data_IF_434220437622
#
_entry.id   IF_434220437622
#
_cell.length_a   1.000
_cell.length_b   1.000
_cell.length_c   1.000
_cell.angle_alpha   90.00
_cell.angle_beta   90.00
_cell.angle_gamma   90.00
#
_symmetry.space_group_name_H-M   'P 1'
#
loop_
_entity.id
_entity.type
_entity.pdbx_description
1 polymer ?
#
# COMPACT_ATOMS: atom_id res chain seq x y z
N UNK A 1 -5.10 -2.21 -25.80
CA UNK A 1 -6.38 -1.02 -25.11
C UNK A 1 -6.66 -0.41 -25.82
N UNK A 2 -8.04 0.12 -26.30
CA UNK A 2 -8.85 1.06 -27.09
C UNK A 2 -8.43 2.15 -25.46
N UNK A 3 -8.13 3.66 -25.92
CA UNK A 3 -8.18 4.78 -25.49
C UNK A 3 -9.28 4.91 -25.19
N UNK A 4 -9.36 4.43 -23.60
CA UNK A 4 -10.35 5.17 -22.81
C UNK A 4 -10.02 6.80 -22.77
N UNK A 5 -11.36 6.99 -23.05
CA UNK A 5 -11.71 8.93 -22.70
C UNK A 5 -13.26 8.90 -21.87
N UNK A 6 -12.46 9.42 -20.79
CA UNK A 6 -13.86 9.64 -19.38
C UNK A 6 -14.05 11.26 -20.16
N UNK A 7 -15.74 11.25 -19.57
CA UNK A 7 -16.12 12.62 -19.66
C UNK A 7 -15.52 13.12 -18.28
N UNK A 8 -15.68 14.19 -18.17
CA UNK A 8 -15.40 15.17 -16.96
C UNK A 8 -16.49 14.70 -16.06
N UNK A 9 -18.14 14.10 -16.66
CA UNK A 9 -18.66 13.37 -15.51
C UNK A 9 -18.51 11.98 -14.84
N UNK A 10 -17.13 11.83 -15.50
CA UNK A 10 -17.06 10.25 -15.04
C UNK A 10 -15.97 9.83 -14.32
N UNK A 11 -16.15 9.08 -13.51
CA UNK A 11 -14.73 8.32 -12.67
C UNK A 11 -14.38 7.31 -12.92
N UNK A 12 -13.26 6.55 -12.69
CA UNK A 12 -13.14 5.32 -12.28
C UNK A 12 -13.40 4.94 -10.40
N UNK A 13 -14.27 3.25 -10.31
CA UNK A 13 -14.29 2.97 -9.21
C UNK A 13 -13.58 1.69 -9.15
N UNK A 14 -12.62 1.56 -7.98
CA UNK A 14 -11.69 0.18 -8.04
C UNK A 14 -12.78 -0.72 -7.24
N UNK A 15 -12.92 -2.05 -7.31
CA UNK A 15 -13.39 -3.16 -6.31
C UNK A 15 -12.77 -4.17 -6.77
N UNK A 16 -13.15 -5.08 -6.12
CA UNK A 16 -12.68 -6.91 -6.39
C UNK A 16 -13.77 -7.58 -6.11
N UNK A 17 -14.19 -8.69 -6.47
CA UNK A 17 -15.20 -9.80 -6.88
C UNK A 17 -14.21 -11.06 -6.98
N UNK A 18 -15.09 -12.48 -6.51
CA UNK A 18 -14.36 -13.33 -6.57
C UNK A 18 -14.11 -13.98 -7.49
N UNK A 19 -13.37 -15.02 -8.51
CA UNK A 19 -12.60 -15.69 -9.28
C UNK A 19 -14.61 -15.68 -10.16
N UNK A 20 -15.40 -16.16 -9.46
CA UNK A 20 -16.38 -16.56 -10.37
C UNK A 20 -17.39 -15.67 -10.43
N UNK A 21 -16.41 -13.98 -10.54
CA UNK A 21 -17.38 -12.90 -10.59
C UNK A 21 -18.79 -12.54 -9.61
N UNK A 22 -18.94 -13.18 -8.53
CA UNK A 22 -19.61 -13.24 -7.70
C UNK A 22 -19.36 -12.64 -6.70
N UNK A 23 -19.92 -11.29 -5.36
CA UNK A 23 -19.42 -10.78 -4.46
C UNK A 23 -20.55 -11.18 -3.03
N UNK A 24 -20.74 -10.55 -2.29
CA UNK A 24 -21.64 -10.54 -0.96
C UNK A 24 -22.96 -10.87 -1.66
N UNK A 25 -23.52 -11.23 -1.06
CA UNK A 25 -25.17 -11.42 -0.95
C UNK A 25 -25.44 -12.47 -2.82
N UNK A 26 -24.74 -12.69 -3.42
CA UNK A 26 -24.99 -13.69 -4.09
C UNK A 26 -24.81 -12.65 -5.99
N UNK A 27 -24.46 -11.58 -5.23
CA UNK A 27 -24.69 -10.54 -6.58
C UNK A 27 -23.41 -10.76 -7.38
N UNK A 28 -23.90 -11.07 -9.04
CA UNK A 28 -22.68 -11.51 -9.80
C UNK A 28 -22.41 -9.84 -10.66
N UNK A 29 -21.32 -10.05 -10.83
CA UNK A 29 -20.57 -8.66 -11.65
C UNK A 29 -20.31 -9.28 -12.76
N UNK A 30 -20.65 -8.33 -14.28
CA UNK A 30 -20.52 -8.90 -15.83
C UNK A 30 -18.62 -8.61 -15.96
N UNK A 31 -18.02 -9.27 -16.53
CA UNK A 31 -16.50 -10.06 -17.25
C UNK A 31 -15.97 -8.09 -17.27
N UNK A 32 -17.26 -7.79 -18.62
CA UNK A 32 -17.19 -6.55 -19.05
C UNK A 32 -18.46 -5.82 -19.46
N UNK A 33 -18.99 -4.50 -19.56
CA UNK A 33 -19.94 -4.53 -19.76
C UNK A 33 -20.76 -3.90 -18.33
N UNK A 34 -22.05 -3.08 -19.09
CA UNK A 34 -22.74 -2.68 -18.06
C UNK A 34 -23.14 -3.24 -16.61
N UNK A 35 -23.09 -2.90 -15.68
CA UNK A 35 -23.58 -3.14 -14.05
C UNK A 35 -24.66 -2.39 -13.72
N UNK A 36 -25.55 -2.92 -13.12
CA UNK A 36 -26.55 -1.91 -12.20
C UNK A 36 -27.05 -2.52 -10.63
N UNK A 37 -27.27 -2.23 -9.66
CA UNK A 37 -27.94 -2.45 -8.44
C UNK A 37 -29.43 -2.49 -8.42
N UNK A 38 -29.83 -3.56 -8.70
CA UNK A 38 -31.59 -3.60 -8.84
C UNK A 38 -32.43 -3.33 -7.44
N UNK A 39 -31.53 -3.20 -6.49
CA UNK A 39 -31.89 -2.65 -5.40
C UNK A 39 -31.57 -1.19 -4.87
N UNK A 40 -31.53 -0.34 -5.78
CA UNK A 40 -30.52 0.96 -5.48
C UNK A 40 -31.66 1.53 -4.41
N UNK A 41 -30.96 2.45 -3.43
CA UNK A 41 -31.45 3.40 -2.91
C UNK A 41 -30.43 4.62 -2.65
N UNK A 42 -31.02 6.09 -3.16
CA UNK A 42 -29.91 7.02 -3.05
C UNK A 42 -29.78 7.45 -1.62
N UNK A 43 -28.86 6.96 -0.89
CA UNK A 43 -28.22 7.45 0.22
C UNK A 43 -27.05 7.36 0.77
N UNK A 44 -26.62 7.79 1.71
CA UNK A 44 -25.27 7.34 2.22
C UNK A 44 -25.11 6.15 3.65
N UNK A 45 -25.91 5.49 2.81
CA UNK A 45 -26.02 4.35 3.98
C UNK A 45 -25.43 2.88 3.11
N UNK A 46 -24.72 2.38 3.82
CA UNK A 46 -24.20 0.49 3.13
C UNK A 46 -25.17 0.23 2.76
N UNK A 47 -25.00 -0.82 1.63
CA UNK A 47 -26.25 -1.79 1.01
C UNK A 47 -26.83 -0.83 -0.10
N UNK A 48 -28.05 -1.81 -0.89
CA UNK A 48 -28.52 -1.09 -1.70
C UNK A 48 -28.10 -0.27 -2.60
N UNK A 49 -27.10 -1.18 -3.32
CA UNK A 49 -26.05 -0.08 -4.09
C UNK A 49 -24.71 -0.99 -4.15
N UNK A 50 -24.42 -0.59 -5.51
CA UNK A 50 -23.15 -0.92 -5.67
C UNK A 50 -21.60 -0.34 -5.06
N UNK A 51 -20.35 -0.98 -4.49
CA UNK A 51 -19.99 -0.20 -3.56
C UNK A 51 -18.51 -0.44 -4.62
N UNK A 52 -17.68 0.39 -4.22
CA UNK A 52 -16.11 0.39 -4.75
C UNK A 52 -15.29 1.78 -3.81
N UNK A 53 -14.34 1.88 -4.71
CA UNK A 53 -13.10 3.21 -3.81
C UNK A 53 -12.96 3.95 -5.18
N UNK A 54 -13.68 4.94 -5.28
CA UNK A 54 -13.04 6.36 -6.03
C UNK A 54 -11.97 6.47 -6.43
N UNK A 55 -11.56 5.77 -7.76
CA UNK A 55 -10.24 6.70 -7.97
C UNK A 55 -8.86 5.47 -7.27
N UNK A 56 -9.79 4.78 -6.53
CA UNK A 56 -8.80 3.67 -6.03
C UNK A 56 -8.20 4.31 -3.96
N UNK A 57 -9.26 5.63 -3.98
CA UNK A 57 -8.71 6.12 -2.42
C UNK A 57 -9.69 5.78 -1.61
N UNK A 58 -9.56 5.65 -0.49
CA UNK A 58 -10.46 5.40 0.97
C UNK A 58 -9.58 4.00 1.40
N UNK A 59 -10.19 3.98 2.77
CA UNK A 59 -9.78 2.99 3.85
C UNK A 59 -10.70 1.78 4.51
N UNK A 60 -11.44 1.61 2.65
CA UNK A 60 -12.37 0.44 2.74
C UNK A 60 -11.21 -1.07 2.37
N UNK A 61 -10.85 -1.64 2.89
CA UNK A 61 -10.17 -2.83 2.76
C UNK A 61 -10.50 -3.73 1.81
N UNK A 62 -10.56 -4.11 0.37
CA UNK A 62 -11.10 -4.49 -0.88
C UNK A 62 -10.71 -5.98 -0.82
N UNK A 63 -9.87 -5.97 -0.14
CA UNK A 63 -9.26 -7.59 -0.34
C UNK A 63 -10.58 -8.74 -0.11
N UNK A 64 -11.19 -8.37 0.86
CA UNK A 64 -12.22 -9.33 1.34
C UNK A 64 -13.31 -9.60 0.80
N UNK A 65 -13.05 -9.05 -0.51
CA UNK A 65 -14.42 -9.81 -1.60
C UNK A 65 -13.74 -10.40 -2.64
N UNK A 66 -12.33 -10.92 -2.76
CA UNK A 66 -11.88 -11.77 -3.61
C UNK A 66 -10.69 -11.06 -4.47
N UNK A 67 -10.29 -11.87 -5.52
CA UNK A 67 -9.05 -11.72 -6.11
C UNK A 67 -9.26 -10.80 -7.35
N UNK A 68 -10.34 -10.74 -8.01
CA UNK A 68 -10.65 -10.42 -9.13
C UNK A 68 -10.33 -8.81 -8.86
N UNK A 69 -9.40 -8.09 -9.52
CA UNK A 69 -10.05 -6.73 -9.18
C UNK A 69 -10.89 -6.25 -10.83
N UNK A 70 -11.64 -5.06 -10.48
CA UNK A 70 -12.22 -4.90 -11.79
C UNK A 70 -11.91 -3.25 -11.63
N UNK A 71 -12.15 -2.70 -12.72
CA UNK A 71 -12.45 -1.42 -12.86
C UNK A 71 -13.75 -0.45 -13.61
N UNK A 72 -14.10 0.20 -12.74
CA UNK A 72 -15.74 0.42 -12.44
C UNK A 72 -15.85 1.93 -13.56
N UNK A 73 -16.15 2.30 -14.68
CA UNK A 73 -16.51 3.68 -15.31
C UNK A 73 -18.18 3.87 -14.73
N UNK A 74 -18.04 5.26 -13.73
CA UNK A 74 -19.49 5.43 -13.40
C UNK A 74 -19.01 6.89 -13.33
N UNK A 75 -20.67 7.06 -13.68
CA UNK A 75 -21.23 8.85 -14.37
C UNK A 75 -21.64 9.31 -12.41
N UNK A 76 -20.63 10.70 -12.09
CA UNK A 76 -21.00 11.40 -10.70
C UNK A 76 -22.46 11.05 -10.52
N UNK A 77 -22.79 11.28 -11.30
CA UNK A 77 -24.77 11.70 -10.98
C UNK A 77 -25.40 10.26 -10.49
N UNK A 78 -24.71 9.13 -11.05
CA UNK A 78 -25.10 7.81 -10.60
C UNK A 78 -24.59 7.32 -9.12
N UNK A 79 -23.96 8.23 -8.28
CA UNK A 79 -23.56 7.75 -7.36
C UNK A 79 -23.54 8.86 -6.08
N UNK A 80 -23.67 8.25 -4.78
CA UNK A 80 -24.20 9.16 -3.48
C UNK A 80 -21.85 8.95 -2.97
N UNK A 81 -21.89 9.99 -2.94
CA UNK A 81 -20.89 10.53 -2.09
C UNK A 81 -21.11 10.70 -0.73
N UNK A 82 -20.94 9.84 0.01
CA UNK A 82 -20.49 9.82 1.73
C UNK A 82 -20.98 8.31 1.98
N UNK A 83 -19.83 7.73 2.29
CA UNK A 83 -19.88 6.39 3.14
C UNK A 83 -18.41 6.51 3.88
N UNK A 84 -18.61 6.66 5.38
CA UNK A 84 -17.71 6.41 6.09
C UNK A 84 -16.55 5.37 5.43
N UNK A 85 -15.14 6.16 5.79
CA UNK A 85 -13.81 5.45 5.21
C UNK A 85 -14.02 5.56 3.57
N UNK A 86 -14.20 6.66 3.12
CA UNK A 86 -13.99 7.07 1.64
C UNK A 86 -14.87 6.19 0.71
N UNK A 87 -15.54 5.26 1.07
CA UNK A 87 -16.35 4.42 0.11
C UNK A 87 -17.27 5.19 -0.86
N UNK A 88 -17.11 4.94 -2.37
CA UNK A 88 -18.59 5.38 -3.39
C UNK A 88 -19.56 4.42 -2.99
N UNK A 89 -20.65 4.90 -3.37
CA UNK A 89 -22.20 3.90 -3.78
C UNK A 89 -22.56 4.84 -4.57
N UNK A 90 -22.80 3.63 -5.71
CA UNK A 90 -23.41 3.98 -7.21
C UNK A 90 -24.46 2.79 -7.52
N UNK A 91 -25.48 3.48 -8.33
CA UNK A 91 -26.45 2.76 -8.94
C UNK A 91 -26.35 1.48 -10.15
N UNK A 92 -25.12 2.29 -10.93
CA UNK A 92 -25.21 1.91 -12.09
C UNK A 92 -23.32 2.03 -12.59
N UNK A 93 -23.02 1.25 -13.28
CA UNK A 93 -21.52 1.36 -13.91
C UNK A 93 -21.40 0.65 -15.56
N UNK A 94 -20.03 0.57 -16.26
CA UNK A 94 -19.64 -0.19 -16.61
C UNK A 94 -18.48 -0.93 -16.71
N UNK A 95 -18.50 -2.33 -16.08
CA UNK A 95 -17.01 -2.77 -16.16
C UNK A 95 -16.00 -2.26 -16.83
N UNK A 96 -15.45 -1.87 -17.29
CA UNK A 96 -14.47 -1.55 -18.50
C UNK A 96 -12.97 -2.50 -18.28
N UNK A 97 -12.86 -3.43 -17.00
CA UNK A 97 -11.70 -4.20 -16.78
C UNK A 97 -12.47 -5.10 -15.93
N UNK A 98 -11.98 -6.76 -15.93
CA UNK A 98 -11.65 -7.40 -15.17
C UNK A 98 -10.56 -8.09 -15.50
N UNK A 99 -9.89 -8.28 -13.91
CA UNK A 99 -8.38 -8.60 -13.56
C UNK A 99 -8.07 -9.69 -12.80
N UNK A 100 -7.21 -10.63 -13.01
CA UNK A 100 -6.25 -11.20 -12.00
C UNK A 100 -4.90 -10.17 -11.63
N UNK A 101 -4.56 -9.40 -12.19
CA UNK A 101 -3.51 -9.52 -12.47
C UNK A 101 -3.64 -7.51 -11.56
N UNK A 102 -3.37 -7.46 -10.95
CA UNK A 102 -3.11 -5.98 -9.83
C UNK A 102 -2.67 -4.61 -10.82
N UNK A 103 -1.70 -5.15 -11.14
CA UNK A 103 -0.83 -3.84 -11.92
C UNK A 103 -1.60 -3.81 -13.08
N UNK A 104 -2.53 -4.72 -13.80
CA UNK A 104 -3.14 -4.13 -15.36
C UNK A 104 -4.11 -3.18 -14.52
N UNK A 105 -4.95 -3.83 -13.44
CA UNK A 105 -6.09 -2.72 -13.00
C UNK A 105 -5.57 -1.31 -12.50
N UNK A 106 -4.35 -1.37 -11.76
CA UNK A 106 -3.91 -0.26 -11.19
C UNK A 106 -2.75 0.52 -12.47
N UNK A 107 -2.52 0.36 -13.07
CA UNK A 107 -2.03 1.06 -14.36
C UNK A 107 -3.29 1.85 -15.67
N UNK A 108 -4.30 0.89 -15.49
CA UNK A 108 -5.04 1.76 -15.87
C UNK A 108 -6.36 2.10 -14.97
N UNK A 109 -6.32 2.91 -13.81
CA UNK A 109 -6.91 3.71 -12.95
C UNK A 109 -5.69 5.03 -13.00
N UNK A 110 -4.49 4.39 -12.83
CA UNK A 110 -3.56 5.53 -12.50
C UNK A 110 -2.89 6.42 -14.09
N UNK A 111 -3.74 5.98 -14.71
CA UNK A 111 -3.37 6.80 -16.27
C UNK A 111 -4.67 7.43 -16.43
N UNK A 112 -5.63 7.43 -15.44
CA UNK A 112 -6.73 8.67 -16.13
C UNK A 112 -7.24 8.77 -14.55
N UNK A 113 -6.18 8.70 -13.28
CA UNK A 113 -6.59 9.35 -12.23
C UNK A 113 -5.90 11.08 -12.32
N UNK A 114 -6.22 11.77 -11.54
CA UNK A 114 -6.44 12.89 -11.86
C UNK A 114 -5.12 12.98 -11.04
N UNK A 115 -4.25 14.15 -11.27
CA UNK A 115 -2.46 14.19 -10.82
C UNK A 115 -2.26 14.35 -9.87
N UNK A 116 -3.10 15.19 -9.27
CA UNK A 116 -2.97 15.67 -7.33
C UNK A 116 -3.89 14.63 -6.77
N UNK A 117 -4.66 13.55 -6.92
CA UNK A 117 -4.81 12.66 -6.51
C UNK A 117 -3.81 10.94 -6.44
N UNK A 118 -2.78 11.20 -7.65
CA UNK A 118 -1.84 9.79 -7.90
C UNK A 118 -0.89 9.12 -6.20
N UNK A 119 -0.95 10.66 -5.94
CA UNK A 119 0.06 10.15 -4.13
C UNK A 119 -1.05 8.97 -3.49
N UNK A 120 -2.05 9.41 -3.52
CA UNK A 120 -3.27 8.57 -2.43
C UNK A 120 -4.05 7.21 -2.97
N UNK A 121 -3.87 6.89 -4.19
CA UNK A 121 -4.31 5.77 -4.50
C UNK A 121 -3.54 4.96 -4.00
N UNK A 122 -4.26 3.76 -3.32
CA UNK A 122 -4.14 2.54 -3.02
C UNK A 122 -3.32 1.70 -3.78
N UNK A 123 -2.85 0.55 -3.42
CA UNK A 123 -2.49 -0.73 -4.31
C UNK A 123 -1.87 -0.65 -5.44
N UNK A 124 -1.10 0.54 -5.40
CA UNK A 124 -0.14 0.36 -6.37
C UNK A 124 0.32 -0.50 -6.63
N UNK A 125 1.02 -0.95 -8.33
CA UNK A 125 2.11 -1.87 -7.85
C UNK A 125 3.66 -1.06 -8.87
N UNK A 126 5.02 -0.67 -8.54
CA UNK A 126 5.06 0.12 -9.10
C UNK A 126 6.61 -0.43 -9.10
N UNK A 127 7.19 -0.29 -10.62
CA UNK A 127 9.08 -0.81 -10.82
C UNK A 127 9.55 0.50 -11.09
N UNK A 128 10.63 0.72 -10.70
CA UNK A 128 11.38 1.77 -10.73
C UNK A 128 12.68 1.56 -11.14
N UNK A 129 13.78 2.30 -11.71
CA UNK A 129 14.91 2.19 -12.03
C UNK A 129 15.65 3.14 -11.01
N UNK A 130 17.11 3.04 -11.43
CA UNK A 130 17.72 3.17 -10.27
C UNK A 130 17.93 5.21 -10.72
N UNK A 131 18.17 5.81 -9.13
CA UNK A 131 18.00 7.31 -8.80
C UNK A 131 16.14 7.71 -9.18
N UNK A 132 15.77 6.77 -8.73
CA UNK A 132 14.04 7.00 -8.70
C UNK A 132 13.65 7.52 -7.66
N UNK A 133 12.35 8.57 -7.79
CA UNK A 133 11.43 9.02 -7.13
C UNK A 133 10.42 8.44 -7.21
N UNK A 134 9.72 7.80 -6.03
CA UNK A 134 8.41 7.18 -5.95
C UNK A 134 8.00 7.92 -4.84
N UNK A 135 6.61 7.98 -5.14
CA UNK A 135 5.61 8.13 -4.53
C UNK A 135 3.92 7.67 -4.74
N UNK A 136 3.95 6.67 -3.31
CA UNK A 136 2.72 5.78 -3.62
C UNK A 136 1.70 5.84 -2.35
N UNK A 137 0.06 5.32 -2.82
CA UNK A 137 -0.48 5.38 -1.69
C UNK A 137 -0.41 4.14 -0.41
N UNK A 138 -1.38 4.23 0.15
CA UNK A 138 -1.39 2.43 1.13
C UNK A 138 -1.26 1.28 0.13
N UNK A 139 -1.18 0.48 1.30
CA UNK A 139 -0.86 -0.97 0.27
C UNK A 139 0.05 -0.97 -1.03
N UNK A 140 0.79 -0.14 -1.06
CA UNK A 140 1.53 -0.49 -2.61
C UNK A 140 2.63 -1.53 -2.48
N UNK A 141 3.06 -1.48 -3.63
CA UNK A 141 4.11 -2.95 -3.83
C UNK A 141 4.95 -2.23 -4.57
N UNK A 142 6.17 -1.37 -3.76
CA UNK A 142 7.31 -1.23 -4.91
C UNK A 142 8.42 -1.63 -4.96
N UNK A 143 9.02 -1.74 -6.03
CA UNK A 143 10.20 -2.42 -5.83
C UNK A 143 11.15 -1.36 -6.83
N UNK A 144 11.70 -0.69 -6.20
CA UNK A 144 12.92 0.53 -7.07
C UNK A 144 14.24 -0.02 -7.19
N UNK A 145 15.27 0.32 -7.78
CA UNK A 145 16.63 0.25 -7.92
C UNK A 145 17.45 0.83 -6.83
N UNK A 146 18.48 1.61 -7.70
CA UNK A 146 19.45 2.14 -6.56
C UNK A 146 19.42 3.39 -6.00
N UNK A 147 20.25 4.03 -5.67
CA UNK A 147 19.99 5.45 -4.94
C UNK A 147 18.27 6.21 -5.13
N UNK A 148 17.39 5.48 -4.62
CA UNK A 148 15.68 5.90 -4.77
C UNK A 148 14.78 6.30 -3.36
N UNK A 149 14.57 7.14 -3.61
CA UNK A 149 13.91 7.98 -2.82
C UNK A 149 12.66 7.82 -3.23
N UNK A 150 11.74 7.14 -1.79
CA UNK A 150 10.83 6.09 -2.16
C UNK A 150 9.75 6.49 -0.80
N UNK A 151 8.53 7.52 -0.81
CA UNK A 151 7.34 7.86 -0.09
C UNK A 151 6.06 6.73 -0.45
N UNK A 152 5.85 6.04 0.53
CA UNK A 152 4.70 4.87 0.82
C UNK A 152 3.37 5.22 2.24
N UNK A 153 2.69 4.97 1.56
CA UNK A 153 1.37 4.98 2.87
C UNK A 153 1.28 3.65 3.90
N UNK A 154 0.35 3.85 4.36
CA UNK A 154 0.19 2.17 5.24
C UNK A 154 0.27 0.70 4.71
N UNK A 155 1.05 -0.05 5.32
CA UNK A 155 0.29 -1.49 4.88
C UNK A 155 1.26 -1.17 3.43
N UNK A 156 2.75 -0.61 3.25
CA UNK A 156 2.96 -0.70 1.91
C UNK A 156 4.03 -1.90 2.01
N UNK A 157 4.43 -2.55 1.17
CA UNK A 157 5.45 -3.76 0.54
C UNK A 157 6.73 -2.73 -0.12
N UNK A 158 7.62 -2.86 0.33
CA UNK A 158 8.80 -2.02 -0.41
C UNK A 158 10.63 -2.92 -0.28
N UNK A 159 10.87 -2.61 -1.82
CA UNK A 159 11.80 -3.67 -2.00
C UNK A 159 12.64 -3.15 -2.85
N UNK A 160 13.59 -1.71 -2.20
CA UNK A 160 14.65 -1.24 -2.66
C UNK A 160 16.14 -1.95 -2.46
N UNK A 161 17.44 -1.07 -3.39
CA UNK A 161 18.90 -1.66 -3.40
C UNK A 161 19.88 -0.76 -2.15
N UNK A 162 20.72 -0.47 -2.94
CA UNK A 162 21.56 0.30 -2.42
C UNK A 162 21.38 1.90 -2.05
N UNK A 163 22.07 2.82 -1.38
CA UNK A 163 21.76 4.13 -0.76
C UNK A 163 20.51 4.69 -1.01
N UNK A 164 19.37 3.64 -0.44
CA UNK A 164 17.94 4.48 -0.70
C UNK A 164 17.57 4.87 0.64
N UNK A 165 16.66 5.45 0.62
CA UNK A 165 15.63 6.91 1.50
C UNK A 165 14.13 6.06 1.23
N UNK A 166 13.59 5.70 2.56
CA UNK A 166 12.58 5.08 2.37
C UNK A 166 11.88 5.85 3.72
N UNK A 167 10.85 6.55 3.38
CA UNK A 167 9.71 6.92 4.44
C UNK A 167 8.52 6.26 3.86
N UNK A 168 7.96 5.30 4.99
CA UNK A 168 6.64 4.47 4.88
C UNK A 168 5.88 4.74 6.10
N UNK A 169 4.62 4.05 5.57
CA UNK A 169 3.30 4.70 7.10
C UNK A 169 3.57 3.00 7.80
N UNK A 170 2.82 2.69 8.80
CA UNK A 170 2.98 1.82 9.45
C UNK A 170 2.43 1.12 8.94
N UNK A 171 2.69 -0.59 9.63
CA UNK A 171 2.28 -1.96 9.39
C UNK A 171 3.55 -1.94 7.90
N UNK A 172 3.99 -1.34 7.60
CA UNK A 172 5.12 -1.56 6.53
C UNK A 172 5.73 -2.90 6.09
N UNK A 173 5.95 -3.30 5.22
CA UNK A 173 7.14 -4.36 5.54
C UNK A 173 8.27 -3.73 4.43
N UNK A 174 9.38 -3.57 4.66
CA UNK A 174 10.67 -2.80 4.00
C UNK A 174 11.75 -3.80 3.90
N UNK A 175 12.53 -4.00 2.48
CA UNK A 175 13.95 -4.67 2.28
C UNK A 175 14.54 -3.95 1.81
N UNK A 176 15.51 -3.81 2.29
CA UNK A 176 16.68 -2.50 1.86
C UNK A 176 17.94 -3.22 2.00
N UNK A 177 18.71 -2.50 0.89
CA UNK A 177 20.01 -2.82 0.56
C UNK A 177 21.40 -2.34 1.41
N UNK A 178 22.40 -1.86 1.20
CA UNK A 178 23.53 -1.15 1.98
C UNK A 178 23.47 0.11 2.06
N UNK A 179 23.48 0.73 2.97
CA UNK A 179 24.03 2.68 3.20
C UNK A 179 22.76 3.05 2.92
N UNK A 180 20.97 2.09 3.63
CA UNK A 180 19.94 2.88 3.05
C UNK A 180 19.22 3.50 4.40
N UNK A 181 18.78 4.75 4.09
CA UNK A 181 17.94 5.62 5.33
C UNK A 181 16.78 5.93 5.38
N UNK A 182 15.74 4.27 6.09
CA UNK A 182 15.00 3.89 6.30
C UNK A 182 13.64 4.52 7.58
N UNK A 183 12.94 5.64 7.55
CA UNK A 183 11.69 5.51 8.30
C UNK A 183 10.39 5.18 7.89
N UNK A 184 10.14 4.16 9.11
CA UNK A 184 8.75 3.30 9.08
C UNK A 184 7.80 4.13 10.54
N UNK A 185 6.69 3.70 10.30
CA UNK A 185 5.22 4.21 11.10
C UNK A 185 5.50 2.61 12.19
N UNK A 186 4.25 2.53 13.02
CA UNK A 186 3.96 1.45 13.86
C UNK A 186 4.13 0.27 13.29
N UNK A 187 4.36 -1.02 14.05
CA UNK A 187 4.24 -1.93 13.25
C UNK A 187 4.41 -2.71 12.18
N UNK A 188 5.82 -1.89 12.03
CA UNK A 188 6.95 -1.94 10.55
C UNK A 188 7.47 -3.52 10.83
N UNK A 189 7.49 -3.75 9.96
CA UNK A 189 9.10 -5.25 9.27
C UNK A 189 10.16 -4.51 8.46
N UNK A 190 11.02 -4.47 9.12
CA UNK A 190 12.16 -3.67 8.32
C UNK A 190 13.66 -4.98 8.26
N UNK A 191 13.71 -5.15 6.90
CA UNK A 191 15.03 -5.81 6.44
C UNK A 191 15.70 -4.92 6.13
N UNK A 192 17.18 -5.06 6.56
CA UNK A 192 18.52 -3.52 6.16
C UNK A 192 19.87 -4.38 6.23
N UNK A 193 20.65 -3.94 5.03
CA UNK A 193 22.22 -4.47 4.95
C UNK A 193 23.07 -3.45 5.66
N UNK A 194 24.58 -3.67 6.00
CA UNK A 194 25.01 -3.04 6.14
C UNK A 194 25.47 -1.34 6.28
N UNK A 195 25.91 -0.79 6.91
CA UNK A 195 26.07 1.15 7.23
C UNK A 195 24.37 1.73 6.83
N UNK A 196 23.08 0.59 7.36
CA UNK A 196 21.86 1.14 7.16
C UNK A 196 21.63 2.39 8.43
N UNK A 197 20.35 3.20 8.12
CA UNK A 197 20.23 4.22 9.35
C UNK A 197 18.40 3.55 9.24
N UNK A 198 18.33 2.98 10.86
CA UNK A 198 16.41 2.74 10.55
C UNK A 198 16.12 3.69 11.81
N UNK A 199 14.77 4.64 11.53
CA UNK A 199 14.17 5.20 12.40
C UNK A 199 12.38 4.37 12.52
N UNK A 200 11.96 3.85 13.13
CA UNK A 200 10.46 3.08 13.50
C UNK A 200 9.70 3.26 14.16
N UNK A 201 8.92 3.38 14.60
CA UNK A 201 7.88 3.22 15.82
C UNK A 201 7.85 2.33 16.51
N UNK A 202 6.57 2.13 17.56
CA UNK A 202 6.51 1.13 18.48
C UNK A 202 5.97 -0.51 17.87
N UNK A 203 6.51 -1.23 18.09
CA UNK A 203 5.68 -2.67 17.75
C UNK A 203 6.45 -3.39 16.83
N UNK A 204 7.77 -2.48 16.38
CA UNK A 204 8.37 -2.83 15.32
C UNK A 204 9.15 -3.92 15.04
N UNK A 205 9.38 -4.61 14.01
CA UNK A 205 10.36 -5.79 13.83
C UNK A 205 11.34 -5.22 13.09
N UNK A 206 12.99 -5.20 13.40
CA UNK A 206 13.65 -4.80 12.63
C UNK A 206 15.01 -6.17 12.44
N UNK A 207 15.13 -6.45 11.27
CA UNK A 207 16.17 -7.73 10.86
C UNK A 207 17.35 -7.13 10.18
N UNK A 208 18.33 -7.41 11.15
CA UNK A 208 19.96 -6.79 10.37
C UNK A 208 20.49 -7.62 9.47
N UNK A 209 20.93 -7.53 8.00
CA UNK A 209 21.61 -8.18 7.75
C UNK A 209 22.62 -7.74 7.54
N UNK A 210 23.64 -7.29 8.47
CA UNK A 210 24.61 -6.00 7.64
C UNK A 210 25.53 -6.05 9.45
N UNK A 211 26.51 -5.17 9.24
CA UNK A 211 26.98 -4.61 10.16
C UNK A 211 27.08 -2.97 10.14
N UNK A 212 27.61 -2.13 10.95
CA UNK A 212 27.38 -0.90 11.36
C UNK A 212 26.07 -0.46 10.76
N UNK A 213 24.89 -1.09 11.62
CA UNK A 213 23.28 -0.25 11.27
C UNK A 213 23.44 0.38 12.49
N UNK A 214 22.40 1.20 12.12
CA UNK A 214 22.08 2.16 13.22
C UNK A 214 21.10 1.55 13.22
N UNK A 215 20.12 1.98 14.41
CA UNK A 215 18.43 2.24 14.52
C UNK A 215 18.37 3.12 15.88
N UNK A 216 16.99 3.31 15.80
CA UNK A 216 16.10 4.00 16.67
C UNK A 216 14.94 3.19 16.54
N UNK A 217 14.15 3.03 17.66
CA UNK A 217 12.97 2.09 17.83
C UNK A 217 12.00 2.40 19.18
N UNK A 218 10.88 2.24 18.84
CA UNK A 218 9.70 3.06 19.99
C UNK A 218 9.63 1.30 20.72
N UNK A 219 8.69 1.67 21.87
CA UNK A 219 8.49 0.73 22.58
C UNK A 219 7.99 -0.38 22.00
N UNK A 220 8.28 -1.33 22.83
CA UNK A 220 8.11 -3.20 22.39
C UNK A 220 8.77 -3.72 20.99
N UNK A 221 9.47 -2.61 20.52
CA UNK A 221 10.08 -3.42 19.41
C UNK A 221 10.80 -4.58 19.60
N UNK A 222 11.33 -4.91 18.32
CA UNK A 222 12.51 -6.02 18.11
C UNK A 222 13.57 -6.08 17.61
N UNK A 223 14.73 -6.39 17.61
CA UNK A 223 15.79 -6.60 16.99
C UNK A 223 16.28 -8.03 16.43
N UNK A 224 16.39 -8.40 15.23
CA UNK A 224 16.91 -9.92 15.03
C UNK A 224 18.39 -9.94 13.84
N UNK A 225 19.38 -10.00 14.69
CA UNK A 225 20.88 -10.09 14.18
C UNK A 225 21.14 -11.59 13.42
N UNK A 226 21.66 -11.80 12.00
CA UNK A 226 22.34 -13.02 11.82
C UNK A 226 23.36 -13.84 12.51
N UNK A 227 23.85 -13.07 13.94
CA UNK A 227 24.93 -13.89 14.55
C UNK A 227 24.37 -14.11 16.01
N UNK A 228 23.11 -15.12 15.59
CA UNK A 228 22.44 -16.29 16.36
C UNK A 228 22.56 -15.92 17.80
N UNK A 229 22.61 -14.42 18.57
CA UNK A 229 21.58 -13.80 19.51
C UNK A 229 20.22 -13.66 19.20
N UNK A 230 18.90 -14.85 19.78
CA UNK A 230 17.45 -14.96 19.56
C UNK A 230 17.51 -13.14 21.02
N UNK A 231 17.70 -12.24 20.65
CA UNK A 231 17.32 -11.12 21.77
C UNK A 231 15.97 -11.26 22.25
N UNK A 232 15.13 -12.09 22.92
CA UNK A 232 14.20 -11.91 23.31
C UNK A 232 14.42 -11.21 25.16
N UNK A 233 14.87 -9.86 24.96
CA UNK A 233 14.30 -9.27 26.32
C UNK A 233 15.67 -8.53 27.07
N UNK A 234 16.85 -7.83 25.41
CA UNK A 234 17.12 -6.57 25.64
C UNK A 234 15.86 -5.79 26.02
N UNK A 235 15.58 -4.81 27.08
CA UNK A 235 15.07 -4.06 27.07
C UNK A 235 15.62 -2.24 26.31
N UNK A 236 15.07 -2.29 25.32
CA UNK A 236 15.78 -1.12 25.05
C UNK A 236 14.88 0.04 25.70
N UNK A 237 15.61 1.29 25.72
CA UNK A 237 14.83 2.28 26.33
C UNK A 237 14.42 3.00 24.76
N UNK A 238 12.98 3.10 24.57
CA UNK A 238 12.39 3.82 23.99
C UNK A 238 13.35 5.14 23.31
N UNK A 239 13.25 5.00 21.73
CA UNK A 239 13.99 6.32 21.05
C UNK A 239 15.56 6.09 21.47
N UNK A 240 16.18 4.95 22.12
CA UNK A 240 17.26 5.13 22.03
C UNK A 240 18.51 4.71 21.20
N UNK A 241 19.65 5.66 20.76
CA UNK A 241 20.25 5.35 19.30
C UNK A 241 21.02 4.09 19.99
N UNK A 242 20.72 2.55 19.00
CA UNK A 242 21.86 1.49 19.13
C UNK A 242 22.49 1.33 17.88
N UNK A 243 23.70 0.73 17.93
CA UNK A 243 24.51 0.06 16.88
C UNK A 243 24.87 -1.11 16.74
N UNK A 244 24.66 -2.12 15.42
CA UNK A 244 25.40 -3.21 15.79
C UNK A 244 26.80 -3.28 14.84
N UNK A 245 27.15 -3.35 15.54
CA UNK A 245 28.81 -4.47 14.99
C UNK A 245 29.05 -5.11 15.07
N UNK A 246 29.63 -6.25 13.51
CA UNK A 246 29.99 -7.41 13.98
C UNK A 246 29.18 -8.44 14.41
N UNK A 247 27.90 -8.56 14.21
CA UNK A 247 26.66 -9.23 14.80
C UNK A 247 26.43 -8.68 16.51
N UNK A 248 27.32 -7.66 17.00
CA UNK A 248 26.94 -7.54 18.51
C UNK A 248 26.02 -5.91 18.63
N UNK A 249 25.68 -6.10 19.88
CA UNK A 249 24.73 -4.70 19.96
C UNK A 249 25.55 -3.92 20.68
N UNK A 250 26.24 -2.66 20.69
CA UNK A 250 26.61 -1.66 21.05
C UNK A 250 25.96 -0.73 21.11
N UNK A 251 25.39 -0.31 22.83
CA UNK A 251 24.52 1.01 22.99
C UNK A 251 25.70 2.10 23.09
N UNK A 252 25.74 3.33 22.15
CA UNK A 252 26.47 4.29 22.57
C UNK A 252 25.64 5.09 24.18
N UNK A 253 26.41 5.17 25.13
CA UNK A 253 26.39 5.60 25.83
C UNK A 253 25.90 7.54 25.59
N UNK A 254 25.00 7.95 26.23
CA UNK A 254 25.36 9.65 25.95
C UNK A 254 25.79 9.92 27.34
#
# INVERSE_FOLDING_TARGET
>A
MENLNLKDSEVLVLRKCREDFTSRNGFIYPEKGYVGAHDWINNGKCGNGLHGLEWGIGYYDINDHGKMWQIIKVDKNNRCKDLLLGIVKFKCGEVILSTLDQKEAMDLLMKHAPDELKGEVNYQVVFSGDNSVVTCGNYSTIISGNNSIITSGYGSTITSWYCSYITSGNYSTITSGFESTITSGDDSTITSGDESIIISRNYSTVIIRGNNVTFILGKKSRVITESSIFIEGIDFKADEKVIVKYGKIIKENK
#
